data_IF_946402024898
#
_entry.id   IF_946402024898
#
_cell.length_a   1.000
_cell.length_b   1.000
_cell.length_c   1.000
_cell.angle_alpha   90.00
_cell.angle_beta   90.00
_cell.angle_gamma   90.00
#
_symmetry.space_group_name_H-M   'P 1'
#
loop_
_entity.id
_entity.type
_entity.pdbx_description
1 polymer ?
#
# COMPACT_ATOMS: atom_id res chain seq x y z
N UNK A 1 -22.55 38.18 42.02
CA UNK A 1 -22.17 38.59 40.57
C UNK A 1 -21.29 37.27 40.11
N UNK A 2 -22.10 36.20 39.54
CA UNK A 2 -21.39 35.08 38.85
C UNK A 2 -20.51 35.36 37.39
N UNK A 3 -19.19 34.84 37.17
CA UNK A 3 -18.79 35.35 35.85
C UNK A 3 -18.60 33.44 35.21
N UNK A 4 -19.26 33.34 34.35
CA UNK A 4 -19.28 32.29 33.67
C UNK A 4 -18.19 32.19 32.61
N UNK A 5 -17.61 31.27 33.13
CA UNK A 5 -16.14 30.49 32.38
C UNK A 5 -17.19 29.86 30.71
N UNK A 6 -16.50 30.29 29.72
CA UNK A 6 -17.04 30.07 28.71
C UNK A 6 -15.61 28.70 28.34
N UNK A 7 -16.02 27.65 27.89
CA UNK A 7 -15.20 26.68 27.65
C UNK A 7 -15.17 26.79 26.00
N UNK A 8 -14.01 27.20 25.69
CA UNK A 8 -13.33 27.10 23.93
C UNK A 8 -13.36 25.29 23.84
N UNK A 9 -14.53 25.47 22.43
CA UNK A 9 -14.60 24.39 21.72
C UNK A 9 -13.27 23.97 21.20
N UNK A 10 -12.70 23.31 21.09
CA UNK A 10 -11.20 22.57 20.70
C UNK A 10 -11.61 22.83 19.16
N UNK A 11 -10.70 23.44 18.76
CA UNK A 11 -10.21 23.95 17.28
C UNK A 11 -10.51 22.84 16.04
N UNK A 12 -11.20 22.85 15.02
CA UNK A 12 -11.09 21.78 14.48
C UNK A 12 -10.01 22.52 13.78
N UNK A 13 -9.33 20.49 13.75
CA UNK A 13 -8.00 20.36 12.89
C UNK A 13 -8.20 20.89 11.24
N UNK A 14 -7.57 22.05 10.53
CA UNK A 14 -6.96 21.58 8.97
C UNK A 14 -7.46 20.71 8.35
N UNK A 15 -9.05 20.78 7.50
CA UNK A 15 -9.86 19.67 6.55
C UNK A 15 -8.68 19.51 5.30
N UNK A 16 -8.56 17.55 6.12
CA UNK A 16 -7.22 16.64 5.23
C UNK A 16 -7.60 17.64 3.67
N UNK A 17 -6.45 17.62 3.45
CA UNK A 17 -6.42 18.56 1.79
C UNK A 17 -6.70 16.78 0.84
N UNK A 18 -6.55 15.68 1.11
CA UNK A 18 -6.86 14.58 1.32
C UNK A 18 -7.93 13.44 1.57
N UNK A 19 -9.41 13.90 1.55
CA UNK A 19 -9.91 12.90 2.16
C UNK A 19 -10.01 11.61 1.47
N UNK A 20 -10.23 10.41 3.15
CA UNK A 20 -10.15 9.50 2.47
C UNK A 20 -11.88 9.25 2.59
N UNK A 21 -12.52 9.62 1.45
CA UNK A 21 -13.75 9.36 0.77
C UNK A 21 -13.97 7.94 0.83
N UNK A 22 -15.02 7.77 2.49
CA UNK A 22 -15.53 6.53 2.73
C UNK A 22 -16.71 6.70 2.19
N UNK A 23 -16.53 6.86 0.70
CA UNK A 23 -17.93 6.93 -0.13
C UNK A 23 -17.45 5.76 -0.80
N UNK A 24 -18.07 4.44 -0.55
CA UNK A 24 -18.36 2.89 -0.92
C UNK A 24 -18.58 3.46 -3.01
N UNK A 25 -17.61 3.31 -3.35
CA UNK A 25 -17.59 3.44 -4.76
C UNK A 25 -18.88 2.99 -5.37
N UNK A 26 -19.79 4.03 -5.42
CA UNK A 26 -21.41 4.13 -6.12
C UNK A 26 -21.02 2.82 -7.12
N UNK A 27 -22.31 2.78 -7.29
CA UNK A 27 -22.90 0.87 -7.73
C UNK A 27 -22.25 1.13 -9.35
N UNK A 28 -22.87 2.62 -9.72
CA UNK A 28 -22.28 3.01 -11.58
C UNK A 28 -20.54 2.97 -11.55
N UNK A 29 -19.42 3.04 -10.53
CA UNK A 29 -18.38 3.39 -10.19
C UNK A 29 -17.64 1.52 -10.45
N UNK A 30 -18.57 0.94 -9.74
CA UNK A 30 -17.55 -0.47 -9.47
C UNK A 30 -17.51 -1.01 -11.12
N UNK A 31 -18.26 -0.78 -11.69
CA UNK A 31 -18.65 -1.18 -13.66
C UNK A 31 -17.34 -0.38 -14.24
N UNK A 32 -16.74 0.69 -14.12
CA UNK A 32 -15.94 1.50 -14.77
C UNK A 32 -14.53 0.37 -14.93
N UNK A 33 -13.80 0.55 -16.05
CA UNK A 33 -12.48 0.45 -16.22
C UNK A 33 -11.35 0.71 -15.05
N UNK A 34 -10.67 0.19 -14.15
CA UNK A 34 -9.58 0.52 -13.21
C UNK A 34 -8.94 1.86 -13.83
N UNK A 35 -8.20 1.64 -14.51
CA UNK A 35 -7.99 3.00 -15.23
C UNK A 35 -8.98 4.14 -15.18
N UNK A 36 -10.06 3.97 -14.84
CA UNK A 36 -10.65 5.39 -14.59
C UNK A 36 -11.17 5.80 -13.58
N UNK A 37 -10.56 4.76 -12.64
CA UNK A 37 -11.19 5.03 -10.81
C UNK A 37 -9.72 4.38 -9.81
N UNK A 38 -9.11 4.12 -10.16
CA UNK A 38 -8.50 3.63 -9.24
C UNK A 38 -7.13 4.66 -9.08
N UNK A 39 -6.13 4.88 -7.82
CA UNK A 39 -5.24 6.10 -8.21
C UNK A 39 -3.70 4.88 -8.32
N UNK A 40 -2.87 5.52 -8.78
CA UNK A 40 -1.89 4.60 -9.22
C UNK A 40 -0.54 5.14 -8.73
N UNK A 41 0.02 4.38 -8.25
CA UNK A 41 1.36 4.36 -7.17
C UNK A 41 2.49 3.41 -8.32
N UNK A 42 3.55 3.61 -7.31
CA UNK A 42 4.59 2.89 -8.05
C UNK A 42 6.02 2.85 -6.63
N UNK A 43 6.34 1.80 -6.50
CA UNK A 43 7.92 1.75 -5.88
C UNK A 43 8.79 1.90 -6.51
N UNK A 44 10.13 3.17 -6.72
CA UNK A 44 10.72 3.12 -7.54
C UNK A 44 12.64 2.78 -7.53
N UNK A 45 13.18 1.93 -7.61
CA UNK A 45 14.64 1.88 -7.43
C UNK A 45 15.13 2.94 -6.25
N UNK A 46 15.22 2.86 -5.30
CA UNK A 46 15.76 3.18 -4.12
C UNK A 46 14.94 4.47 -3.44
N UNK A 47 13.77 4.21 -3.89
CA UNK A 47 12.53 4.84 -3.40
C UNK A 47 12.54 6.37 -2.71
N UNK A 48 12.01 6.99 -1.74
CA UNK A 48 12.78 8.11 -1.68
C UNK A 48 13.99 8.59 -1.11
N UNK A 49 14.34 7.36 -0.57
CA UNK A 49 15.95 7.31 -0.25
C UNK A 49 16.85 8.08 -0.87
N UNK A 50 16.85 7.94 -2.19
CA UNK A 50 17.39 8.94 -3.53
C UNK A 50 16.94 9.93 -3.69
N UNK A 51 15.78 10.73 -2.58
CA UNK A 51 15.37 11.57 -2.92
C UNK A 51 13.86 11.11 -4.37
N UNK A 52 13.01 12.46 -4.65
CA UNK A 52 12.02 12.74 -5.42
C UNK A 52 12.31 12.08 -7.07
N UNK A 53 13.37 12.58 -7.37
CA UNK A 53 14.47 12.38 -9.06
C UNK A 53 13.74 11.21 -9.47
N UNK A 54 13.86 9.95 -8.92
CA UNK A 54 13.31 8.41 -9.49
C UNK A 54 11.47 8.75 -9.86
N UNK A 55 11.08 9.12 -8.89
CA UNK A 55 9.54 9.44 -9.24
C UNK A 55 9.23 10.35 -10.28
N UNK A 56 9.68 11.43 -10.22
CA UNK A 56 9.74 12.43 -11.58
C UNK A 56 9.88 12.43 -12.74
N UNK A 57 11.03 11.56 -12.82
CA UNK A 57 11.39 10.52 -14.45
C UNK A 57 10.16 9.47 -14.74
N UNK A 58 10.12 8.55 -13.72
CA UNK A 58 8.95 7.65 -14.06
C UNK A 58 7.33 8.51 -14.62
N UNK A 59 6.90 9.47 -13.93
CA UNK A 59 6.06 10.11 -14.02
C UNK A 59 6.09 10.89 -15.66
N UNK A 60 7.69 11.71 -15.75
CA UNK A 60 8.41 12.11 -17.01
C UNK A 60 7.75 10.93 -18.05
N UNK A 61 8.37 9.72 -18.06
CA UNK A 61 8.07 8.72 -18.89
C UNK A 61 6.47 8.67 -19.23
N UNK A 62 5.80 8.37 -18.27
CA UNK A 62 4.08 7.96 -18.43
C UNK A 62 3.47 9.04 -18.70
N UNK A 63 3.69 9.93 -19.00
CA UNK A 63 3.46 11.21 -19.45
C UNK A 63 2.01 11.36 -18.73
N UNK A 64 2.45 11.16 -17.18
CA UNK A 64 1.07 11.59 -15.90
C UNK A 64 1.52 11.34 -14.79
N UNK A 65 1.11 12.04 -13.72
CA UNK A 65 1.32 11.96 -12.30
C UNK A 65 1.32 10.87 -11.44
N UNK A 66 1.75 9.97 -10.61
CA UNK A 66 1.27 8.85 -9.48
C UNK A 66 0.49 9.90 -8.93
N UNK A 67 -0.30 8.93 -7.85
CA UNK A 67 -0.95 9.38 -6.58
C UNK A 67 -0.53 8.91 -5.43
N UNK A 68 0.22 7.79 -5.63
CA UNK A 68 0.77 7.58 -4.42
C UNK A 68 2.82 6.61 -4.62
N UNK A 69 3.68 7.29 -3.49
CA UNK A 69 4.47 6.93 -3.69
C UNK A 69 5.17 6.10 -2.85
N UNK A 70 5.13 4.65 -2.97
CA UNK A 70 5.82 3.63 -1.70
C UNK A 70 7.31 3.59 -1.91
N UNK A 71 7.81 2.93 -0.46
CA UNK A 71 9.01 2.54 0.04
C UNK A 71 8.87 2.00 1.05
N UNK A 72 10.27 1.12 1.12
CA UNK A 72 10.43 0.59 2.26
C UNK A 72 11.45 0.87 3.27
N UNK A 73 11.07 0.51 4.68
CA UNK A 73 12.11 1.19 5.92
C UNK A 73 11.74 -0.03 6.88
N UNK A 74 13.11 -0.44 7.57
CA UNK A 74 13.14 -1.07 8.88
C UNK A 74 13.04 -0.73 10.18
N UNK A 75 13.00 -1.59 11.08
CA UNK A 75 12.23 -1.36 12.55
C UNK A 75 13.87 -0.51 13.17
N UNK A 76 14.88 -0.28 12.31
CA UNK A 76 16.18 0.12 13.14
C UNK A 76 16.23 1.40 12.37
N UNK A 77 15.49 1.98 11.44
CA UNK A 77 15.41 2.80 10.94
C UNK A 77 14.12 4.01 11.64
N UNK A 78 14.43 5.79 11.92
CA UNK A 78 13.71 6.17 12.24
C UNK A 78 12.94 6.60 11.07
N UNK A 79 11.39 7.34 11.28
CA UNK A 79 10.38 7.64 10.63
C UNK A 79 10.52 8.58 9.30
N UNK A 80 11.71 9.44 9.68
CA UNK A 80 12.49 10.33 8.02
C UNK A 80 11.14 11.19 7.98
N UNK A 81 10.64 11.92 9.00
CA UNK A 81 9.44 12.62 8.26
C UNK A 81 9.67 13.69 7.43
N UNK A 82 10.60 14.38 7.36
CA UNK A 82 11.03 14.98 5.96
C UNK A 82 11.41 14.17 4.61
N UNK A 83 11.36 13.21 4.31
CA UNK A 83 10.80 12.32 2.99
C UNK A 83 9.25 12.26 3.12
N UNK A 84 8.29 12.10 3.60
CA UNK A 84 6.50 11.77 4.10
C UNK A 84 6.38 13.21 3.61
N UNK A 85 6.91 14.27 4.13
CA UNK A 85 6.70 16.20 3.84
C UNK A 85 7.05 16.36 2.37
N UNK A 86 8.67 15.37 1.96
CA UNK A 86 8.80 16.01 0.53
C UNK A 86 7.97 15.12 -0.73
N UNK A 87 7.21 13.79 -0.13
CA UNK A 87 6.34 13.38 -1.09
C UNK A 87 4.61 13.50 -1.30
N UNK A 88 4.03 14.42 0.27
CA UNK A 88 3.64 15.26 0.50
C UNK A 88 3.44 16.89 -0.50
N UNK A 89 4.40 17.13 -0.28
CA UNK A 89 4.79 18.41 -1.34
C UNK A 89 4.56 18.33 -2.89
N UNK A 90 5.17 17.47 -2.85
CA UNK A 90 4.94 16.75 -4.50
C UNK A 90 3.44 16.20 -5.03
N UNK A 91 2.43 16.50 -3.67
CA UNK A 91 1.20 15.75 -4.14
C UNK A 91 0.62 14.95 -4.25
N UNK A 92 1.70 13.88 -3.66
CA UNK A 92 1.65 12.50 -4.07
C UNK A 92 1.65 11.67 -2.11
N UNK A 93 0.86 10.31 -2.26
CA UNK A 93 0.47 10.28 -1.06
C UNK A 93 1.31 9.03 -0.49
N UNK A 94 2.36 9.36 0.62
CA UNK A 94 3.06 7.84 1.10
C UNK A 94 2.86 6.78 1.73
N UNK A 95 3.25 5.74 0.84
CA UNK A 95 2.79 4.33 1.86
C UNK A 95 3.85 3.99 2.11
N UNK A 96 3.99 3.49 3.32
CA UNK A 96 5.30 2.99 4.00
C UNK A 96 5.15 1.39 4.17
N UNK A 97 6.37 0.80 3.66
CA UNK A 97 6.22 -0.84 4.33
C UNK A 97 7.24 -0.89 4.94
N UNK A 98 6.94 -1.17 6.43
CA UNK A 98 7.03 -1.13 7.58
C UNK A 98 7.61 -2.50 8.41
N UNK A 99 9.23 -3.03 7.69
CA UNK A 99 9.51 -4.42 8.12
C UNK A 99 10.52 -4.68 9.29
N UNK A 100 10.11 -5.98 10.40
CA UNK A 100 10.90 -5.72 11.61
C UNK A 100 11.74 -7.07 11.42
N UNK A 101 12.65 -6.64 10.46
CA UNK A 101 13.61 -7.78 10.51
C UNK A 101 13.95 -8.77 11.69
N UNK A 102 14.49 -7.37 12.27
CA UNK A 102 15.46 -8.31 13.17
C UNK A 102 14.76 -8.10 14.97
N UNK A 103 13.44 -7.48 14.79
CA UNK A 103 12.53 -7.81 16.13
C UNK A 103 11.07 -8.87 15.75
N UNK A 104 11.30 -10.01 17.03
CA UNK A 104 10.18 -10.85 16.83
C UNK A 104 8.44 -10.34 17.18
N UNK A 105 7.58 -10.79 16.22
CA UNK A 105 6.07 -10.16 16.46
C UNK A 105 5.79 -10.32 18.24
N UNK A 106 6.46 -11.37 18.69
CA UNK A 106 6.07 -11.14 20.09
C UNK A 106 6.69 -10.58 20.81
N UNK A 107 8.05 -10.15 20.86
CA UNK A 107 8.57 -9.47 21.46
C UNK A 107 8.10 -7.52 20.71
N UNK A 108 7.74 -6.74 20.22
CA UNK A 108 6.60 -5.84 19.32
C UNK A 108 5.60 -6.50 21.06
N UNK A 109 5.09 -7.07 20.58
CA UNK A 109 3.48 -7.59 21.62
C UNK A 109 4.07 -7.11 22.97
N UNK A 110 5.08 -7.59 23.07
CA UNK A 110 5.52 -7.44 24.95
C UNK A 110 5.76 -6.24 25.35
N UNK A 111 5.88 -5.36 24.16
CA UNK A 111 6.14 -4.02 24.60
C UNK A 111 7.81 -3.82 24.40
N UNK A 112 8.78 -4.36 24.14
CA UNK A 112 10.28 -4.28 23.94
C UNK A 112 10.40 -3.37 23.40
N UNK A 113 9.72 -3.01 22.59
CA UNK A 113 10.04 -1.83 21.22
C UNK A 113 9.56 -0.56 21.14
N UNK A 114 8.75 -0.11 22.38
CA UNK A 114 7.75 0.54 22.86
C UNK A 114 7.98 1.97 22.62
N UNK A 115 9.10 2.78 22.97
CA UNK A 115 9.83 3.51 22.80
C UNK A 115 10.39 4.18 21.28
N UNK A 116 10.61 2.80 20.74
CA UNK A 116 10.52 3.38 19.00
C UNK A 116 9.02 3.55 18.30
N UNK A 117 8.28 2.66 18.90
CA UNK A 117 7.17 2.64 18.25
C UNK A 117 6.12 4.34 18.56
N UNK A 118 6.34 4.70 19.84
CA UNK A 118 6.11 6.06 20.31
C UNK A 118 7.07 7.24 19.41
N UNK A 119 8.31 6.80 19.25
CA UNK A 119 9.35 7.83 18.57
C UNK A 119 8.43 8.15 17.22
N UNK A 120 8.54 6.98 16.42
CA UNK A 120 7.83 6.68 15.25
C UNK A 120 6.08 7.58 15.25
N UNK A 121 5.61 7.46 15.69
CA UNK A 121 3.98 7.98 16.00
C UNK A 121 4.42 9.39 16.35
N UNK A 122 5.19 9.73 17.04
CA UNK A 122 5.10 11.27 17.21
C UNK A 122 5.76 12.00 16.06
N UNK A 123 6.61 11.29 15.55
CA UNK A 123 7.70 11.84 13.79
C UNK A 123 6.76 11.91 12.90
N UNK A 124 5.56 10.77 12.69
CA UNK A 124 4.22 10.77 11.52
C UNK A 124 3.24 11.84 12.24
N UNK A 125 2.68 11.52 13.34
CA UNK A 125 1.71 13.20 13.58
C UNK A 125 2.34 14.69 13.71
N UNK A 126 3.70 14.32 13.76
CA UNK A 126 3.94 15.53 13.77
C UNK A 126 4.10 16.59 12.24
N UNK A 127 3.96 15.66 11.25
CA UNK A 127 4.03 15.98 9.75
C UNK A 127 2.13 16.64 9.42
N UNK A 128 1.27 16.23 9.81
CA UNK A 128 -0.11 16.02 10.01
C UNK A 128 -0.28 15.89 8.39
N UNK A 129 0.65 15.17 7.64
CA UNK A 129 -0.15 14.17 6.65
C UNK A 129 -0.42 13.28 6.41
N UNK A 130 -1.48 12.60 5.26
CA UNK A 130 -1.93 11.50 5.88
C UNK A 130 -0.95 10.53 5.34
N UNK A 131 -0.30 9.31 6.52
CA UNK A 131 0.69 8.57 5.85
C UNK A 131 0.15 6.79 5.76
N UNK A 132 -0.24 6.30 4.75
CA UNK A 132 -0.35 5.16 4.70
C UNK A 132 0.61 4.16 5.44
N UNK A 133 1.07 3.40 6.12
CA UNK A 133 1.67 2.44 6.89
C UNK A 133 1.41 1.40 6.94
N UNK A 134 2.37 0.36 6.24
CA UNK A 134 2.27 -1.34 6.28
C UNK A 134 3.16 -2.35 6.58
N UNK A 135 2.89 -2.22 7.98
CA UNK A 135 3.73 -2.99 8.71
C UNK A 135 3.35 -4.52 8.19
N UNK A 136 5.00 -5.46 8.07
CA UNK A 136 4.33 -7.10 8.06
C UNK A 136 3.80 -7.02 6.93
N UNK A 137 4.59 -6.70 5.64
CA UNK A 137 4.17 -6.82 4.40
C UNK A 137 4.12 -8.75 4.17
N UNK A 138 3.23 -9.07 3.50
CA UNK A 138 3.51 -10.71 3.29
C UNK A 138 3.12 -11.42 4.17
N UNK A 139 2.80 -11.05 5.49
CA UNK A 139 2.58 -12.18 6.62
C UNK A 139 2.18 -13.25 6.24
N UNK A 140 1.89 -14.06 5.21
CA UNK A 140 1.49 -15.02 5.19
C UNK A 140 2.44 -15.95 4.30
N UNK A 141 3.43 -15.16 3.83
CA UNK A 141 4.66 -15.86 3.26
C UNK A 141 5.99 -16.32 3.92
N UNK A 142 6.27 -17.32 3.80
CA UNK A 142 7.48 -17.88 4.19
C UNK A 142 8.87 -17.66 4.15
N UNK A 143 8.77 -16.26 3.13
CA UNK A 143 9.89 -15.67 2.47
C UNK A 143 10.48 -14.38 3.38
N UNK A 144 9.38 -13.69 4.92
CA UNK A 144 9.59 -13.24 5.50
C UNK A 144 10.04 -13.56 6.91
N UNK A 145 10.68 -12.89 7.96
CA UNK A 145 10.70 -13.20 9.45
C UNK A 145 9.77 -13.51 10.33
N UNK A 146 8.46 -12.48 9.97
CA UNK A 146 7.17 -12.28 10.90
C UNK A 146 6.02 -13.42 10.20
N UNK A 147 6.54 -14.24 9.57
CA UNK A 147 5.47 -15.23 9.02
C UNK A 147 5.17 -16.31 9.92
N UNK A 148 4.27 -17.09 10.13
CA UNK A 148 4.13 -18.44 11.11
C UNK A 148 3.71 -18.49 12.46
N UNK A 149 3.71 -16.66 13.00
CA UNK A 149 2.88 -16.61 14.50
C UNK A 149 1.52 -15.31 13.93
N UNK A 150 0.56 -15.96 13.63
CA UNK A 150 -0.64 -15.29 13.49
C UNK A 150 -0.96 -14.01 14.90
N UNK A 151 -1.21 -15.37 16.03
CA UNK A 151 -1.94 -14.48 17.35
C UNK A 151 -0.68 -13.55 17.59
N UNK A 152 0.54 -13.57 17.55
CA UNK A 152 1.75 -12.60 17.96
C UNK A 152 1.51 -11.38 17.34
N UNK A 153 1.73 -11.64 15.66
CA UNK A 153 1.63 -11.12 14.37
C UNK A 153 0.44 -9.89 14.74
N UNK A 154 -1.09 -10.49 15.07
CA UNK A 154 -2.15 -9.88 15.84
C UNK A 154 -2.39 -8.60 16.96
N UNK A 155 -1.19 -8.99 17.99
CA UNK A 155 -1.10 -9.07 19.28
C UNK A 155 0.08 -7.44 18.83
N UNK A 156 1.14 -7.46 18.21
CA UNK A 156 1.71 -6.75 17.84
C UNK A 156 1.17 -5.27 17.03
N UNK A 157 0.50 -6.03 16.18
CA UNK A 157 -0.20 -4.97 15.81
C UNK A 157 -0.87 -4.01 16.62
N UNK A 158 -2.00 -4.56 17.08
CA UNK A 158 -2.80 -3.89 17.99
C UNK A 158 -1.99 -3.04 19.19
N UNK A 159 -1.08 -3.47 19.22
CA UNK A 159 -0.51 -2.62 20.26
C UNK A 159 0.26 -1.21 19.49
N UNK A 160 0.71 -1.55 18.40
CA UNK A 160 1.48 -0.86 17.68
C UNK A 160 0.03 0.48 16.96
N UNK A 161 -0.65 0.20 16.67
CA UNK A 161 -2.23 1.06 17.12
C UNK A 161 -2.59 1.85 17.62
N UNK A 162 -2.65 1.06 19.01
CA UNK A 162 -2.68 1.72 20.18
C UNK A 162 -1.95 2.83 20.88
N UNK A 163 -0.67 2.45 20.51
CA UNK A 163 0.37 3.42 20.53
C UNK A 163 0.72 4.40 19.90
N UNK A 164 0.61 4.48 18.46
CA UNK A 164 0.01 5.00 17.65
C UNK A 164 -0.81 6.46 17.77
N UNK A 165 -2.32 5.88 18.66
CA UNK A 165 -3.40 6.88 18.85
C UNK A 165 -2.80 7.29 20.18
N UNK A 166 -2.18 6.73 21.13
CA UNK A 166 -2.03 7.50 22.36
C UNK A 166 -0.99 8.93 22.10
N UNK A 167 -0.21 8.43 20.79
CA UNK A 167 0.70 9.57 20.62
C UNK A 167 -0.17 10.50 19.63
N UNK A 168 -1.21 10.69 19.32
CA UNK A 168 -1.84 11.23 18.36
C UNK A 168 -1.74 11.12 17.35
N UNK A 169 -1.09 9.98 16.57
CA UNK A 169 -0.55 9.70 15.31
C UNK A 169 -1.84 9.39 14.52
N UNK A 170 -3.10 10.67 14.80
CA UNK A 170 -4.31 10.11 13.73
C UNK A 170 -4.66 10.12 12.23
N UNK A 171 -3.51 10.59 11.62
CA UNK A 171 -2.96 11.25 10.62
C UNK A 171 -2.56 9.58 9.80
N UNK A 172 -2.32 8.25 10.46
CA UNK A 172 -1.60 7.32 10.04
C UNK A 172 -3.09 6.44 9.65
N UNK A 173 -2.84 6.04 8.35
CA UNK A 173 -3.94 5.15 7.94
C UNK A 173 -3.18 3.41 7.67
N UNK A 174 -3.51 2.32 8.43
CA UNK A 174 -3.43 1.10 8.53
C UNK A 174 -2.98 0.75 7.46
N UNK A 175 -2.45 -0.49 6.82
CA UNK A 175 -2.52 -0.93 5.26
C UNK A 175 -2.36 -2.71 5.43
N UNK A 176 -3.49 -3.43 5.68
CA UNK A 176 -3.34 -5.05 5.85
C UNK A 176 -3.00 -5.63 4.96
N UNK A 177 -1.83 -5.80 4.27
CA UNK A 177 -1.28 -6.35 3.00
C UNK A 177 -0.69 -7.71 2.72
N UNK A 178 -1.39 -8.79 2.38
CA UNK A 178 -0.85 -10.51 2.67
C UNK A 178 -0.48 -10.25 1.23
N UNK A 179 -0.19 -11.62 0.90
CA UNK A 179 0.44 -12.31 -0.25
C UNK A 179 -0.83 -12.68 -1.08
N UNK A 180 -1.23 -12.57 -2.01
CA UNK A 180 -2.59 -13.12 -2.99
C UNK A 180 -2.48 -14.97 -3.00
N UNK A 181 -1.41 -15.38 -2.07
CA UNK A 181 -1.33 -16.67 -1.89
C UNK A 181 -0.54 -17.30 -0.66
N UNK A 182 -1.23 -17.82 0.37
CA UNK A 182 -0.31 -18.50 1.72
C UNK A 182 0.82 -19.68 1.19
N UNK A 183 1.80 -18.90 2.01
CA UNK A 183 3.04 -20.23 1.70
C UNK A 183 3.55 -20.33 3.07
N UNK A 184 3.89 -21.53 3.40
CA UNK A 184 3.17 -22.67 3.20
C UNK A 184 1.45 -22.59 3.20
N UNK A 185 0.78 -23.57 2.24
CA UNK A 185 -0.25 -23.88 1.80
C UNK A 185 -1.43 -24.63 3.18
N UNK A 186 -1.24 -24.24 4.82
CA UNK A 186 -1.32 -25.02 5.79
C UNK A 186 -2.72 -24.08 6.26
N UNK A 187 -3.61 -24.60 7.07
CA UNK A 187 -4.64 -24.33 7.66
C UNK A 187 -3.59 -22.92 8.97
N UNK A 188 -2.97 -23.53 9.23
CA UNK A 188 -2.42 -22.48 9.97
C UNK A 188 -2.25 -20.93 9.89
N UNK A 189 -1.56 -21.13 8.37
CA UNK A 189 -0.88 -19.53 7.79
C UNK A 189 -1.68 -19.21 7.02
N UNK A 190 -2.95 -18.90 7.10
CA UNK A 190 -3.92 -18.80 6.36
C UNK A 190 -3.92 -17.30 6.43
N UNK A 191 -4.19 -16.06 5.33
CA UNK A 191 -4.03 -14.62 5.25
C UNK A 191 -5.25 -14.16 6.71
N UNK A 192 -6.29 -14.96 6.75
CA UNK A 192 -7.24 -14.46 7.11
C UNK A 192 -7.51 -14.67 8.99
N UNK A 193 -6.40 -15.55 9.59
CA UNK A 193 -5.42 -15.47 10.91
C UNK A 193 -4.77 -14.48 11.06
N UNK A 194 -4.02 -13.79 10.34
CA UNK A 194 -3.36 -12.78 10.54
C UNK A 194 -4.20 -10.95 10.69
N UNK A 195 -5.50 -11.42 10.55
CA UNK A 195 -6.23 -9.92 10.55
C UNK A 195 -6.42 -9.25 11.71
N UNK A 196 -6.23 -8.06 11.90
CA UNK A 196 -5.84 -7.61 13.38
C UNK A 196 -7.92 -7.21 13.96
N UNK A 197 -8.22 -6.83 12.63
CA UNK A 197 -9.63 -6.57 12.70
C UNK A 197 -10.10 -5.20 12.66
N UNK A 198 -10.91 -4.73 12.01
CA UNK A 198 -11.69 -3.40 11.64
C UNK A 198 -11.42 -2.23 12.09
N UNK A 199 -11.09 -2.61 13.46
CA UNK A 199 -11.35 -1.22 14.29
C UNK A 199 -9.63 -0.51 14.54
N UNK A 200 -8.89 -1.36 13.70
CA UNK A 200 -7.06 -0.98 13.40
C UNK A 200 -6.76 -1.35 12.15
N UNK A 201 -7.72 -1.40 11.21
CA UNK A 201 -7.45 -1.47 9.69
C UNK A 201 -7.82 -0.29 8.76
N UNK A 202 -7.45 0.30 8.24
CA UNK A 202 -7.58 1.36 7.26
C UNK A 202 -8.06 1.11 5.96
N UNK A 203 -7.35 0.18 5.04
CA UNK A 203 -6.88 -0.32 3.46
C UNK A 203 -6.65 -1.54 4.07
N UNK A 204 -7.29 -2.70 3.37
CA UNK A 204 -7.25 -3.99 3.05
C UNK A 204 -6.51 -3.80 1.76
N UNK A 205 -5.37 -4.45 1.99
CA UNK A 205 -4.84 -4.72 0.56
C UNK A 205 -4.24 -6.14 0.29
N UNK A 206 -3.50 -6.35 -0.94
CA UNK A 206 -2.81 -7.57 -1.65
C UNK A 206 -1.41 -7.21 -2.44
N UNK A 207 -0.28 -8.22 -2.00
CA UNK A 207 0.53 -8.28 -2.70
C UNK A 207 0.84 -9.39 -3.90
N UNK A 208 1.12 -8.97 -5.36
CA UNK A 208 0.91 -10.14 -5.73
C UNK A 208 1.70 -9.81 -7.69
N UNK A 209 1.77 -10.91 -7.68
CA UNK A 209 3.50 -10.95 -9.63
C UNK A 209 2.90 -11.81 -10.15
N UNK A 210 2.67 -11.53 -11.43
CA UNK A 210 2.80 -12.62 -12.84
C UNK A 210 4.62 -12.25 -12.63
N UNK A 211 4.97 -13.90 -12.34
CA UNK A 211 6.03 -14.14 -12.63
C UNK A 211 6.48 -14.58 -14.12
N UNK A 212 5.48 -14.78 -14.92
CA UNK A 212 5.65 -15.11 -15.99
C UNK A 212 6.85 -17.11 -15.75
N UNK A 213 7.19 -17.20 -16.66
CA UNK A 213 8.38 -18.70 -17.25
C UNK A 213 9.66 -18.12 -16.46
N UNK A 214 9.77 -17.29 -15.32
CA UNK A 214 11.01 -16.78 -14.94
C UNK A 214 11.69 -17.80 -13.99
N UNK A 215 10.88 -18.53 -13.27
CA UNK A 215 11.32 -19.73 -12.46
C UNK A 215 10.40 -21.25 -13.27
N UNK A 216 11.04 -21.80 -13.13
CA UNK A 216 10.85 -23.68 -13.39
C UNK A 216 9.39 -23.83 -12.89
N UNK A 217 8.92 -23.06 -11.98
CA UNK A 217 8.00 -23.77 -11.13
C UNK A 217 7.18 -21.92 -11.06
N UNK A 218 6.66 -21.38 -12.06
CA UNK A 218 6.19 -20.41 -12.04
C UNK A 218 5.27 -20.43 -13.69
N UNK A 219 4.28 -20.21 -13.85
CA UNK A 219 3.61 -19.90 -15.06
C UNK A 219 2.93 -18.51 -15.56
N UNK A 220 3.15 -17.83 -16.81
CA UNK A 220 2.24 -17.01 -17.34
C UNK A 220 0.81 -16.97 -16.66
N UNK A 221 0.18 -15.88 -15.79
CA UNK A 221 -0.78 -15.47 -15.18
C UNK A 221 -1.63 -14.63 -15.87
N UNK A 222 -2.97 -14.26 -16.78
CA UNK A 222 -3.33 -12.77 -16.83
C UNK A 222 -3.59 -12.08 -15.80
N UNK A 223 -3.88 -10.92 -15.80
CA UNK A 223 -3.84 -10.09 -14.18
C UNK A 223 -5.19 -10.44 -13.27
N UNK A 224 -6.61 -10.82 -13.75
CA UNK A 224 -7.63 -11.54 -12.67
C UNK A 224 -7.02 -12.51 -12.35
N UNK A 225 -6.65 -13.77 -12.72
CA UNK A 225 -5.85 -14.73 -12.77
C UNK A 225 -5.30 -14.76 -11.39
N UNK A 226 -4.09 -13.77 -11.27
CA UNK A 226 -3.47 -13.41 -10.01
C UNK A 226 -3.89 -12.98 -9.03
N UNK A 227 -5.29 -12.42 -9.20
CA UNK A 227 -5.81 -11.31 -7.76
C UNK A 227 -7.06 -11.92 -7.53
N UNK A 228 -7.82 -12.37 -8.57
CA UNK A 228 -9.29 -12.91 -8.19
C UNK A 228 -9.08 -13.72 -6.78
N UNK A 229 -8.60 -14.60 -6.72
CA UNK A 229 -8.66 -15.12 -5.49
C UNK A 229 -8.32 -14.94 -4.08
N UNK A 230 -7.35 -14.54 -4.02
CA UNK A 230 -6.92 -13.42 -2.91
C UNK A 230 -7.70 -11.87 -2.84
N UNK A 231 -8.19 -11.41 -3.41
CA UNK A 231 -9.09 -9.80 -3.56
C UNK A 231 -10.67 -11.08 -2.71
N UNK A 232 -11.08 -12.05 -3.08
CA UNK A 232 -12.65 -12.41 -2.73
C UNK A 232 -12.35 -13.05 -1.36
N UNK A 233 -11.08 -12.87 -0.90
CA UNK A 233 -10.61 -13.49 0.79
C UNK A 233 -10.03 -12.18 1.44
N UNK A 234 -9.77 -11.51 0.69
CA UNK A 234 -9.27 -10.31 1.65
C UNK A 234 -10.51 -8.77 1.78
N UNK A 235 -11.05 -8.90 0.39
CA UNK A 235 -12.30 -8.31 0.47
C UNK A 235 -13.86 -9.09 1.22
N UNK A 236 -13.71 -9.91 1.95
CA UNK A 236 -14.44 -10.69 2.78
C UNK A 236 -14.29 -10.48 4.43
N UNK A 237 -12.93 -10.11 4.33
CA UNK A 237 -12.03 -9.64 5.51
C UNK A 237 -13.22 -8.85 6.54
N UNK A 238 -13.19 -6.99 5.49
CA UNK A 238 -14.33 -5.97 6.32
C UNK A 238 -14.70 -4.94 5.06
N UNK A 239 -14.82 -4.16 5.29
CA UNK A 239 -15.27 -3.06 4.11
C UNK A 239 -14.92 -1.93 4.12
N UNK A 240 -13.49 -1.97 4.41
CA UNK A 240 -12.67 -1.21 3.83
C UNK A 240 -11.91 -1.12 2.13
N UNK A 241 -11.43 0.02 2.04
CA UNK A 241 -11.36 0.12 0.46
C UNK A 241 -9.94 -1.14 0.21
N UNK A 242 -9.76 -1.57 -0.92
CA UNK A 242 -8.87 -2.36 -1.23
C UNK A 242 -8.31 -1.63 -2.56
N UNK A 243 -6.54 -2.19 -2.02
CA UNK A 243 -5.59 -1.97 -2.76
C UNK A 243 -4.75 -3.12 -2.94
N UNK A 244 -4.11 -2.98 -4.42
CA UNK A 244 -3.25 -3.57 -4.96
C UNK A 244 -1.58 -3.06 -4.42
N UNK A 245 -1.40 -3.03 -3.21
CA UNK A 245 0.42 -2.64 -2.45
C UNK A 245 1.43 -2.81 -3.07
N UNK A 246 1.18 -3.91 -3.86
CA UNK A 246 2.61 -4.16 -4.50
C UNK A 246 2.10 -4.73 -5.77
N UNK A 247 2.59 -5.10 -6.90
CA UNK A 247 2.06 -5.90 -7.86
C UNK A 247 3.08 -5.54 -9.15
N UNK A 248 3.65 -6.71 -9.85
CA UNK A 248 4.04 -6.51 -11.23
C UNK A 248 3.78 -7.58 -12.02
N UNK A 249 4.34 -7.39 -13.36
CA UNK A 249 4.36 -8.52 -14.17
C UNK A 249 5.89 -8.91 -14.81
N UNK A 250 6.39 -9.87 -14.98
CA UNK A 250 7.37 -10.59 -16.00
C UNK A 250 7.35 -9.71 -17.24
N UNK A 251 8.08 -10.03 -18.32
CA UNK A 251 7.61 -10.26 -19.62
C UNK A 251 8.02 -11.47 -19.99
N UNK A 252 8.45 -12.70 -19.11
CA UNK A 252 8.88 -13.78 -19.57
C UNK A 252 7.67 -14.90 -20.08
N UNK A 253 7.59 -15.47 -21.09
CA UNK A 253 6.32 -16.14 -21.01
C UNK A 253 5.23 -15.27 -21.91
N UNK A 254 4.90 -14.09 -21.56
CA UNK A 254 4.16 -13.92 -22.37
C UNK A 254 4.24 -12.41 -22.79
N UNK A 255 2.80 -11.22 -23.02
CA UNK A 255 3.59 -10.09 -23.61
C UNK A 255 2.66 -9.29 -22.61
N UNK A 256 3.75 -8.65 -21.89
CA UNK A 256 3.80 -7.82 -20.44
C UNK A 256 2.71 -6.84 -20.89
N UNK A 257 2.95 -5.94 -21.98
CA UNK A 257 2.09 -4.68 -22.52
C UNK A 257 0.74 -4.77 -22.67
N UNK A 258 0.24 -6.05 -23.53
CA UNK A 258 -1.19 -6.34 -23.31
C UNK A 258 -1.36 -7.15 -21.84
N UNK A 259 -0.92 -7.20 -21.00
CA UNK A 259 -1.50 -7.79 -19.62
C UNK A 259 -1.58 -6.19 -18.58
N UNK A 260 -1.17 -5.30 -19.38
CA UNK A 260 -1.02 -3.98 -18.87
C UNK A 260 -2.15 -3.38 -19.26
N UNK A 261 -2.25 -3.49 -20.51
CA UNK A 261 -3.90 -3.09 -21.26
C UNK A 261 -5.00 -3.66 -20.60
N UNK A 262 -5.17 -5.14 -20.32
CA UNK A 262 -5.81 -6.07 -19.81
C UNK A 262 -6.38 -5.43 -18.26
N UNK A 263 -4.89 -5.35 -17.47
CA UNK A 263 -5.16 -4.38 -16.09
C UNK A 263 -5.84 -3.47 -15.80
N UNK A 264 -5.78 -2.45 -17.09
CA UNK A 264 -6.27 -0.94 -16.42
C UNK A 264 -7.72 -0.88 -17.41
N UNK A 265 -7.93 -1.98 -18.22
CA UNK A 265 -8.95 -2.47 -18.48
C UNK A 265 -10.11 -3.13 -17.91
N UNK A 266 -9.35 -3.91 -16.81
CA UNK A 266 -10.34 -4.89 -15.83
C UNK A 266 -11.67 -3.52 -14.86
N UNK A 267 -12.62 -4.72 -15.04
CA UNK A 267 -13.68 -4.20 -13.86
C UNK A 267 -14.14 -5.30 -12.54
N UNK A 268 -13.16 -6.43 -13.05
CA UNK A 268 -13.52 -7.35 -12.20
C UNK A 268 -13.11 -7.16 -9.96
N UNK A 269 -12.86 -5.84 -10.04
CA UNK A 269 -12.33 -5.81 -8.47
C UNK A 269 -12.93 -4.29 -8.34
N UNK A 270 -14.14 -4.63 -7.89
CA UNK A 270 -15.44 -3.15 -7.71
C UNK A 270 -14.94 -2.26 -6.44
N UNK A 271 -14.24 -2.80 -5.19
CA UNK A 271 -13.76 -2.04 -4.27
C UNK A 271 -12.06 -1.74 -4.15
N UNK A 272 -11.21 -2.03 -5.85
CA UNK A 272 -10.17 -1.47 -5.95
C UNK A 272 -9.77 -0.03 -5.86
N UNK A 273 -9.28 0.93 -5.02
CA UNK A 273 -9.51 2.04 -5.19
C UNK A 273 -7.85 1.95 -5.49
N UNK A 274 -6.49 1.70 -5.34
CA UNK A 274 -5.52 1.73 -5.74
C UNK A 274 -4.69 0.57 -6.61
N UNK A 275 -3.72 0.69 -7.42
CA UNK A 275 -2.33 -0.05 -7.77
C UNK A 275 -1.37 0.43 -7.45
N UNK A 276 -0.10 -0.20 -6.47
CA UNK A 276 1.19 0.29 -6.65
C UNK A 276 1.87 -0.82 -7.35
N UNK A 277 2.33 -0.15 -8.64
CA UNK A 277 3.49 -1.11 -8.91
C UNK A 277 4.75 -1.01 -8.69
N UNK A 278 5.78 -2.47 -8.25
CA UNK A 278 7.23 -2.35 -8.23
C UNK A 278 7.62 -2.24 -9.37
N UNK A 279 8.47 -1.38 -9.04
CA UNK A 279 9.02 -0.63 -10.65
C UNK A 279 10.51 -1.02 -10.20
N UNK A 280 10.94 -2.18 -10.28
CA UNK A 280 12.55 -2.69 -9.83
C UNK A 280 13.05 -3.47 -10.83
N UNK A 281 14.26 -3.58 -11.17
CA UNK A 281 14.53 -4.83 -11.77
C UNK A 281 15.74 -5.55 -10.32
N UNK A 282 14.98 -6.78 -10.09
CA UNK A 282 15.82 -7.54 -8.66
C UNK A 282 15.62 -9.00 -8.98
N UNK A 283 14.39 -9.79 -8.84
CA UNK A 283 14.11 -11.35 -9.06
C UNK A 283 14.26 -11.22 -10.38
N UNK A 284 13.20 -10.18 -10.85
CA UNK A 284 12.90 -10.50 -12.69
C UNK A 284 12.88 -8.90 -13.08
N UNK A 285 12.37 -8.78 -14.59
CA UNK A 285 12.40 -7.34 -14.27
C UNK A 285 10.94 -6.71 -14.70
N UNK A 286 10.51 -6.26 -13.22
CA UNK A 286 9.48 -5.70 -13.11
C UNK A 286 9.19 -4.20 -13.70
N UNK A 287 10.16 -3.52 -14.17
CA UNK A 287 10.18 -1.94 -14.17
C UNK A 287 9.06 -2.13 -15.32
N UNK A 288 8.43 -0.59 -15.23
CA UNK A 288 7.11 -0.42 -16.18
C UNK A 288 7.75 0.05 -17.86
N UNK A 289 9.06 0.96 -17.38
CA UNK A 289 9.76 1.18 -18.78
C UNK A 289 10.69 0.75 -19.68
N UNK A 290 10.96 -0.72 -19.06
CA UNK A 290 12.05 -1.46 -19.48
C UNK A 290 11.78 -1.46 -20.83
N UNK A 291 10.27 -2.01 -21.07
CA UNK A 291 10.06 -1.65 -22.70
C UNK A 291 9.21 -0.50 -23.03
N UNK A 292 8.93 0.00 -24.27
CA UNK A 292 8.73 1.12 -24.92
C UNK A 292 7.16 0.68 -25.02
N UNK A 293 6.94 -0.42 -25.10
CA UNK A 293 5.50 -0.80 -25.70
C UNK A 293 4.80 -1.44 -24.49
N UNK A 294 5.49 -1.43 -22.86
CA UNK A 294 4.84 -1.53 -21.58
C UNK A 294 4.03 0.13 -20.97
N UNK A 295 5.22 1.02 -21.59
CA UNK A 295 5.13 2.46 -21.07
C UNK A 295 3.67 3.09 -21.52
N UNK A 296 3.98 2.30 -23.22
CA UNK A 296 2.68 3.00 -24.22
C UNK A 296 1.64 2.86 -23.22
N UNK A 297 1.09 1.11 -22.99
CA UNK A 297 0.20 0.77 -22.45
C UNK A 297 -0.10 1.45 -21.40
N UNK A 298 1.15 1.61 -20.19
CA UNK A 298 0.49 2.65 -19.25
C UNK A 298 0.11 4.01 -19.60
N UNK A 299 0.80 4.70 -20.70
CA UNK A 299 0.00 6.30 -21.05
C UNK A 299 -1.05 5.77 -21.67
N UNK A 300 -1.24 5.26 -22.67
CA UNK A 300 -2.90 5.20 -23.19
C UNK A 300 -3.42 4.83 -22.68
N UNK A 301 -3.44 3.74 -21.48
CA UNK A 301 -4.80 3.10 -20.52
C UNK A 301 -4.71 4.80 -19.51
N UNK A 302 -4.17 5.12 -18.93
CA UNK A 302 -3.95 6.24 -18.01
C UNK A 302 -4.97 7.98 -18.52
N UNK A 303 -4.34 7.74 -19.66
CA UNK A 303 -4.79 9.11 -20.28
C UNK A 303 -6.03 9.64 -19.56
N UNK A 304 -6.55 10.89 -18.88
CA UNK A 304 -7.58 11.29 -18.17
C UNK A 304 -7.22 12.99 -18.46
N UNK A 305 -7.84 13.26 -19.79
CA UNK A 305 -7.09 14.28 -20.13
C UNK A 305 -8.41 15.50 -19.29
N UNK A 306 -8.73 15.64 -18.02
CA UNK A 306 -9.24 16.56 -17.48
C UNK A 306 -8.32 16.51 -16.18
N UNK A 307 -7.21 15.58 -15.95
CA UNK A 307 -5.94 15.71 -15.04
C UNK A 307 -4.87 16.56 -16.11
N UNK A 308 -4.97 16.21 -16.86
CA UNK A 308 -3.43 16.75 -17.54
C UNK A 308 -3.36 18.42 -17.89
N UNK A 309 -4.29 19.28 -16.53
CA UNK A 309 -4.62 20.42 -17.00
C UNK A 309 -4.47 21.08 -15.21
N UNK A 310 -3.99 20.56 -14.45
CA UNK A 310 -3.63 21.12 -13.53
C UNK A 310 -2.66 21.78 -12.88
#
# INVERSE_FOLDING_TARGET
MLLGAACAEPGRSPADPYPVTGEVASVDDADRPLAERVMVGAFTYGGVWRGMEPVLDLETVLGRRLDVVHWFTNFDNDAYPEMVLAVAAAGLRPLISWQPHDVGVREIAAGHVDGYLRAWARDLAATGVTVYLRPFPEMNGDWVSWNGDPEGLVAAWRRMARLFDEEGAHNVRWVFSPNVTDEPRVAGNRMELYYPGDDVVDVLALDGYNWGTTRPWTEWRPFEAVFAAGYARVAALGDQPVWFAEMASAAEGGDKAAWVSAMLASTAFPRLEAIVWFDEHKEADWRMVADPRVADAFRSGLFRPDVAAR
#
